data_IF_986553003386
#
_entry.id   IF_986553003386
#
_cell.length_a   1.000
_cell.length_b   1.000
_cell.length_c   1.000
_cell.angle_alpha   90.00
_cell.angle_beta   90.00
_cell.angle_gamma   90.00
#
_symmetry.space_group_name_H-M   'P 1'
#
loop_
_entity.id
_entity.type
_entity.pdbx_description
1 polymer ?
#
# COMPACT_ATOMS: atom_id res chain seq x y z
N UNK A 1 -43.34 -8.26 -47.69
CA UNK A 1 -43.12 -7.65 -46.61
C UNK A 1 -41.33 -8.01 -46.79
N UNK A 2 -40.33 -6.63 -46.96
CA UNK A 2 -39.14 -6.27 -47.29
C UNK A 2 -38.98 -6.29 -46.43
N UNK A 3 -37.50 -6.61 -45.36
CA UNK A 3 -36.54 -6.39 -44.68
C UNK A 3 -35.33 -5.98 -45.09
N UNK A 4 -34.86 -4.49 -45.17
CA UNK A 4 -33.66 -3.78 -45.92
C UNK A 4 -32.48 -4.29 -45.10
N UNK A 5 -31.11 -4.52 -45.51
CA UNK A 5 -30.11 -4.72 -44.81
C UNK A 5 -29.73 -3.00 -44.76
N UNK A 6 -29.19 -2.07 -43.54
CA UNK A 6 -27.87 -1.15 -43.74
C UNK A 6 -27.12 -2.00 -43.19
N UNK A 7 -26.20 -1.66 -44.38
CA UNK A 7 -24.91 -1.47 -44.30
C UNK A 7 -24.18 -0.55 -44.00
N UNK A 8 -23.59 -0.11 -42.81
CA UNK A 8 -23.16 1.06 -42.10
C UNK A 8 -21.10 1.10 -42.82
N UNK A 9 -20.91 1.84 -43.98
CA UNK A 9 -19.59 2.25 -43.97
C UNK A 9 -18.94 2.53 -42.61
N UNK A 10 -17.89 2.77 -42.14
CA UNK A 10 -16.88 3.41 -41.06
C UNK A 10 -16.24 3.46 -42.34
N UNK A 11 -15.67 4.50 -42.23
CA UNK A 11 -14.66 5.41 -42.98
C UNK A 11 -13.19 5.83 -42.44
N UNK A 12 -12.21 5.64 -42.84
CA UNK A 12 -10.78 5.45 -41.94
C UNK A 12 -10.21 6.85 -42.45
N UNK A 13 -10.24 7.65 -41.79
CA UNK A 13 -9.62 8.84 -41.28
C UNK A 13 -8.39 8.96 -40.61
N UNK A 14 -7.44 8.21 -41.79
CA UNK A 14 -5.82 8.75 -41.52
C UNK A 14 -5.31 10.01 -41.14
N UNK A 15 -5.47 10.33 -40.07
CA UNK A 15 -4.89 11.82 -39.61
C UNK A 15 -3.57 11.54 -39.62
N UNK A 16 -1.97 11.95 -40.47
CA UNK A 16 -1.06 12.71 -40.74
C UNK A 16 -0.65 13.19 -38.77
N UNK A 17 0.39 12.46 -38.12
CA UNK A 17 0.94 13.36 -37.42
C UNK A 17 1.51 14.64 -37.68
N UNK A 18 1.85 15.52 -36.84
CA UNK A 18 3.11 16.80 -37.29
C UNK A 18 3.78 16.37 -36.72
N UNK A 19 5.09 16.42 -37.50
CA UNK A 19 6.29 15.88 -36.95
C UNK A 19 7.22 17.80 -35.77
N UNK A 20 7.22 17.67 -34.52
CA UNK A 20 7.41 18.89 -34.37
C UNK A 20 8.78 18.66 -34.15
N UNK A 21 9.46 19.59 -35.22
CA UNK A 21 11.24 19.53 -34.90
C UNK A 21 11.41 21.05 -33.87
N UNK A 22 11.74 20.33 -33.28
CA UNK A 22 12.33 21.56 -31.97
C UNK A 22 14.11 20.74 -31.55
N UNK A 23 15.05 21.56 -32.41
CA UNK A 23 15.94 21.74 -32.31
C UNK A 23 16.17 22.68 -30.57
N UNK A 24 16.35 21.63 -29.14
CA UNK A 24 16.88 22.63 -28.52
C UNK A 24 19.09 23.06 -28.26
N UNK A 25 18.63 24.40 -28.10
CA UNK A 25 19.78 24.63 -28.12
C UNK A 25 20.51 24.11 -26.71
N UNK A 26 21.51 23.37 -27.04
CA UNK A 26 22.66 23.26 -26.18
C UNK A 26 23.35 24.67 -25.68
N UNK A 27 22.88 25.09 -24.20
CA UNK A 27 23.12 26.22 -23.39
C UNK A 27 24.85 25.80 -22.98
N UNK A 28 25.78 26.14 -23.14
CA UNK A 28 27.05 26.38 -22.47
C UNK A 28 26.96 26.33 -21.45
N UNK A 29 27.50 25.21 -20.49
CA UNK A 29 27.77 25.09 -18.83
C UNK A 29 28.39 26.86 -18.70
N UNK A 30 28.24 27.35 -18.11
CA UNK A 30 28.73 28.40 -17.23
C UNK A 30 29.57 27.74 -15.52
N UNK A 31 30.49 27.69 -15.72
CA UNK A 31 31.00 27.20 -14.33
C UNK A 31 30.83 28.76 -13.42
N UNK A 32 29.70 28.26 -12.56
CA UNK A 32 29.69 28.90 -11.21
C UNK A 32 30.87 28.76 -10.32
N UNK A 33 32.08 29.52 -10.18
CA UNK A 33 32.96 29.72 -8.99
C UNK A 33 31.73 29.63 -7.64
N UNK A 34 31.69 28.66 -7.08
CA UNK A 34 31.31 28.50 -5.66
C UNK A 34 31.95 29.26 -4.99
N UNK A 35 31.81 30.71 -4.36
CA UNK A 35 32.19 31.22 -3.05
C UNK A 35 31.84 30.76 -2.06
N UNK A 36 32.04 29.51 -1.21
CA UNK A 36 31.87 29.06 -0.02
C UNK A 36 32.25 29.91 0.99
N UNK A 37 30.51 29.96 1.60
CA UNK A 37 30.72 31.11 2.51
C UNK A 37 31.05 30.80 3.81
N UNK A 38 31.75 30.48 4.67
CA UNK A 38 32.55 29.91 5.95
C UNK A 38 31.53 30.06 6.93
N UNK A 39 30.66 30.78 6.98
CA UNK A 39 29.48 31.66 7.82
C UNK A 39 28.34 30.82 8.36
N UNK A 40 28.01 29.75 7.60
CA UNK A 40 26.85 28.93 7.73
C UNK A 40 27.51 27.65 8.19
N UNK A 41 28.24 27.51 8.92
CA UNK A 41 28.72 26.01 9.37
C UNK A 41 29.33 26.36 11.20
N UNK A 42 29.34 27.51 11.47
CA UNK A 42 28.91 28.08 12.62
C UNK A 42 27.72 28.33 13.86
N UNK A 43 26.11 28.56 12.54
CA UNK A 43 25.29 28.47 13.07
C UNK A 43 24.69 26.78 13.07
N UNK A 44 24.85 25.64 12.49
CA UNK A 44 24.48 24.27 12.68
C UNK A 44 25.34 23.85 13.59
N UNK A 45 26.20 24.05 14.53
CA UNK A 45 26.69 23.91 15.30
C UNK A 45 26.58 24.16 16.42
N UNK A 46 25.99 25.40 16.93
CA UNK A 46 25.02 26.03 17.74
C UNK A 46 23.61 25.67 18.09
N UNK A 47 22.51 24.89 17.00
CA UNK A 47 21.48 24.25 17.08
C UNK A 47 21.99 23.01 17.55
N UNK A 48 22.69 22.01 17.13
CA UNK A 48 22.98 20.98 17.54
C UNK A 48 23.55 20.92 19.00
N UNK A 49 24.40 21.80 19.54
CA UNK A 49 24.06 22.24 20.79
C UNK A 49 23.08 22.02 21.99
N UNK A 50 22.25 22.82 21.03
CA UNK A 50 20.73 23.17 22.26
C UNK A 50 20.27 21.91 21.99
N UNK A 51 20.05 21.02 21.26
CA UNK A 51 18.88 19.68 21.30
C UNK A 51 19.99 18.76 22.12
N UNK A 52 21.20 18.72 22.06
CA UNK A 52 22.03 17.76 22.81
C UNK A 52 21.47 18.59 24.90
N UNK A 53 21.84 19.61 25.13
CA UNK A 53 21.42 20.64 26.08
C UNK A 53 20.10 19.89 26.53
N UNK A 54 18.96 20.12 25.81
CA UNK A 54 17.68 19.65 26.44
C UNK A 54 17.56 18.37 26.88
N UNK A 55 18.54 17.42 26.20
CA UNK A 55 18.38 16.17 26.30
C UNK A 55 19.15 15.40 27.87
N UNK A 56 19.75 16.24 28.26
CA UNK A 56 20.84 16.30 29.35
C UNK A 56 20.15 16.73 30.75
N UNK A 57 19.29 17.67 30.48
CA UNK A 57 19.17 18.14 31.83
C UNK A 57 17.46 17.76 32.70
N UNK A 58 17.67 16.62 33.02
CA UNK A 58 16.73 16.21 34.28
C UNK A 58 16.97 14.86 34.66
N UNK A 59 17.76 13.92 35.13
CA UNK A 59 17.60 12.55 35.79
C UNK A 59 17.17 12.46 36.74
N UNK A 60 16.61 13.52 37.51
CA UNK A 60 15.58 13.52 39.23
C UNK A 60 14.73 13.59 39.18
N UNK A 61 13.74 13.04 38.62
CA UNK A 61 12.02 13.04 38.90
C UNK A 61 11.40 12.46 38.15
N UNK A 62 11.98 10.72 38.04
CA UNK A 62 11.03 9.94 37.45
C UNK A 62 10.25 9.27 38.72
N UNK A 63 9.34 10.00 39.05
CA UNK A 63 8.21 9.61 39.81
C UNK A 63 7.74 8.73 38.43
N UNK A 64 7.90 7.44 38.78
CA UNK A 64 6.84 6.46 37.83
C UNK A 64 5.56 6.96 37.67
N UNK A 65 4.73 8.21 37.14
CA UNK A 65 3.60 7.98 36.33
C UNK A 65 3.69 7.38 35.71
N UNK A 66 3.04 6.49 35.81
CA UNK A 66 2.36 4.99 34.39
C UNK A 66 1.90 6.80 33.78
N UNK A 67 2.28 6.93 32.68
CA UNK A 67 1.63 7.56 31.43
C UNK A 67 0.10 6.98 31.75
N UNK A 68 -1.02 7.71 31.95
CA UNK A 68 -2.06 6.78 31.82
C UNK A 68 -2.69 7.70 31.13
N UNK A 69 -2.78 6.91 29.86
CA UNK A 69 -3.27 7.51 28.23
C UNK A 69 -2.14 7.62 27.30
N UNK A 70 -2.78 7.83 26.36
CA UNK A 70 -1.77 7.18 24.97
C UNK A 70 -1.61 8.44 24.11
N UNK A 71 -0.11 8.18 24.68
CA UNK A 71 0.94 9.29 24.40
C UNK A 71 0.78 9.77 23.20
N UNK A 72 1.52 11.13 22.79
CA UNK A 72 1.65 11.80 21.38
C UNK A 72 2.80 10.37 20.35
N UNK A 73 3.67 10.13 21.23
CA UNK A 73 4.49 9.11 20.48
C UNK A 73 4.20 7.91 20.68
N UNK A 74 3.25 7.18 21.46
CA UNK A 74 2.66 6.24 21.32
C UNK A 74 1.88 6.23 19.67
N UNK A 75 1.27 7.01 19.91
CA UNK A 75 0.35 7.20 18.35
C UNK A 75 1.21 7.25 17.02
N UNK A 76 2.51 8.14 17.51
CA UNK A 76 3.13 8.45 16.18
C UNK A 76 3.74 6.63 15.79
N UNK A 77 4.32 6.24 16.69
CA UNK A 77 4.65 4.89 16.88
C UNK A 77 3.87 3.43 16.44
N UNK A 78 2.37 3.39 16.56
CA UNK A 78 1.19 2.78 16.14
C UNK A 78 1.38 3.27 14.59
N UNK A 79 0.99 4.11 14.20
CA UNK A 79 0.49 4.82 13.13
C UNK A 79 1.74 4.09 12.25
N UNK A 80 3.15 4.79 12.15
CA UNK A 80 4.34 3.99 11.66
C UNK A 80 4.08 2.61 11.45
N UNK A 81 4.00 1.81 12.46
CA UNK A 81 3.69 0.27 12.46
C UNK A 81 2.80 -0.39 11.76
N UNK A 82 1.48 0.68 11.51
CA UNK A 82 0.92 0.53 10.77
C UNK A 82 1.01 0.28 8.92
N UNK A 83 1.33 1.94 9.32
CA UNK A 83 1.99 2.10 8.35
C UNK A 83 2.90 1.18 7.27
N UNK A 84 3.90 0.13 8.02
CA UNK A 84 4.76 -0.79 7.86
C UNK A 84 4.27 -1.74 7.71
N UNK A 85 3.18 -2.25 8.24
CA UNK A 85 2.57 -3.33 8.48
C UNK A 85 1.75 -3.93 7.06
N UNK A 86 1.24 -2.61 6.10
CA UNK A 86 0.22 -2.32 5.27
C UNK A 86 1.57 -2.59 3.90
N UNK A 87 2.60 -2.26 4.07
CA UNK A 87 3.60 -1.63 3.03
C UNK A 87 4.67 -3.49 3.10
N UNK A 88 4.67 -3.85 3.99
CA UNK A 88 4.83 -5.07 3.70
C UNK A 88 4.21 -6.31 3.28
N UNK A 89 2.82 -6.33 3.50
CA UNK A 89 1.54 -7.06 3.06
C UNK A 89 1.94 -7.05 1.40
N UNK A 90 1.57 -5.80 0.96
CA UNK A 90 1.70 -5.63 -0.54
C UNK A 90 3.21 -6.14 -1.05
N UNK A 91 3.94 -6.01 -0.03
CA UNK A 91 5.34 -6.27 -0.62
C UNK A 91 5.61 -8.10 -0.82
N UNK A 92 5.02 -8.39 0.09
CA UNK A 92 4.96 -9.87 0.35
C UNK A 92 3.92 -10.51 -0.91
N UNK A 93 2.98 -10.02 -1.00
CA UNK A 93 2.28 -10.47 -2.45
C UNK A 93 3.08 -10.12 -3.75
N UNK A 94 3.63 -9.40 -3.71
CA UNK A 94 4.69 -8.74 -5.47
C UNK A 94 5.40 -9.48 -5.16
N UNK A 95 6.05 -10.11 -4.27
CA UNK A 95 7.57 -10.82 -4.09
C UNK A 95 6.84 -12.67 -3.77
N UNK A 96 5.93 -12.58 -3.45
CA UNK A 96 5.67 -13.89 -3.16
C UNK A 96 5.78 -14.93 -2.04
N UNK A 97 6.24 -13.76 -0.89
CA UNK A 97 6.69 -14.32 0.41
C UNK A 97 5.67 -14.43 1.70
N UNK A 98 5.25 -15.63 1.48
CA UNK A 98 4.03 -16.13 1.95
C UNK A 98 4.29 -16.28 3.70
N UNK A 99 5.86 -15.93 4.21
CA UNK A 99 6.79 -16.41 5.77
C UNK A 99 6.62 -14.74 6.25
N UNK A 100 6.55 -13.56 4.99
CA UNK A 100 6.41 -12.21 5.59
C UNK A 100 4.65 -11.84 5.41
N UNK A 101 3.99 -12.41 5.26
CA UNK A 101 2.89 -12.51 4.99
C UNK A 101 2.36 -13.14 6.08
N UNK A 102 2.77 -14.34 6.75
CA UNK A 102 1.99 -15.09 7.59
C UNK A 102 2.34 -14.27 9.03
N UNK A 103 3.78 -13.45 8.99
CA UNK A 103 4.22 -12.46 10.29
C UNK A 103 2.94 -11.68 10.61
N UNK A 104 2.60 -10.96 9.12
CA UNK A 104 1.64 -9.69 8.90
C UNK A 104 0.07 -9.89 8.97
N UNK A 105 -0.39 -11.21 9.26
CA UNK A 105 -1.59 -11.64 9.59
C UNK A 105 -2.33 -11.90 10.63
N UNK A 106 -3.35 -11.38 11.05
CA UNK A 106 -3.59 -12.09 13.17
C UNK A 106 -4.00 -13.54 13.18
N UNK A 107 -2.89 -14.10 13.57
CA UNK A 107 -2.87 -15.93 14.05
C UNK A 107 -4.25 -16.60 14.28
N UNK A 108 -5.27 -15.46 14.39
CA UNK A 108 -6.31 -16.14 14.86
C UNK A 108 -7.61 -16.38 13.96
N UNK A 109 -6.42 -15.59 12.88
CA UNK A 109 -7.58 -15.71 11.41
C UNK A 109 -7.84 -14.09 10.51
N UNK A 110 -7.69 -14.54 9.35
CA UNK A 110 -8.06 -13.36 8.37
C UNK A 110 -9.19 -13.02 7.95
N UNK A 111 -9.94 -12.20 7.42
CA UNK A 111 -11.20 -11.84 6.49
C UNK A 111 -10.48 -11.23 5.10
N UNK A 112 -11.00 -12.09 3.92
CA UNK A 112 -10.49 -11.32 2.89
C UNK A 112 -11.51 -11.32 1.71
N UNK A 113 -12.28 -9.67 1.40
CA UNK A 113 -13.14 -9.96 0.37
C UNK A 113 -13.15 -8.94 -0.76
N UNK A 114 -12.94 -9.27 -1.73
CA UNK A 114 -12.55 -9.10 -3.05
C UNK A 114 -13.70 -9.34 -3.94
N UNK A 115 -15.07 -9.46 -3.39
CA UNK A 115 -16.21 -9.47 -4.37
C UNK A 115 -16.57 -8.39 -5.54
N UNK A 116 -16.19 -6.96 -4.90
CA UNK A 116 -16.13 -6.15 -6.41
C UNK A 116 -15.21 -6.50 -7.06
N UNK A 117 -14.47 -6.88 -6.77
CA UNK A 117 -13.61 -7.18 -8.22
C UNK A 117 -13.74 -8.56 -8.82
N UNK A 118 -13.82 -9.35 -8.37
CA UNK A 118 -14.03 -11.07 -8.80
C UNK A 118 -15.42 -11.39 -8.66
N UNK A 119 -16.44 -10.79 -7.98
CA UNK A 119 -18.09 -11.77 -7.78
C UNK A 119 -17.75 -12.32 -6.59
N UNK A 120 -18.80 -12.63 -6.29
CA UNK A 120 -19.43 -13.14 -4.82
C UNK A 120 -18.63 -14.65 -5.13
N UNK A 121 -17.41 -14.84 -3.69
CA UNK A 121 -17.26 -16.50 -3.84
C UNK A 121 -17.19 -16.69 -1.96
N UNK A 122 -17.40 -18.43 -2.24
CA UNK A 122 -17.51 -18.85 -0.60
C UNK A 122 -16.87 -18.38 0.49
N UNK A 123 -16.02 -17.98 0.38
CA UNK A 123 -15.16 -17.73 1.71
C UNK A 123 -15.33 -16.30 1.66
N UNK A 124 -15.61 -15.01 0.79
CA UNK A 124 -15.64 -13.97 1.05
C UNK A 124 -16.63 -13.33 1.83
N UNK A 125 -15.69 -12.23 2.88
CA UNK A 125 -15.86 -11.81 4.19
C UNK A 125 -15.66 -12.31 5.51
N UNK A 126 -15.44 -13.75 5.02
CA UNK A 126 -15.33 -14.67 6.10
C UNK A 126 -13.98 -14.95 7.01
N UNK A 127 -13.88 -15.34 8.30
CA UNK A 127 -13.07 -15.15 8.76
C UNK A 127 -12.51 -16.74 8.99
N UNK A 128 -10.89 -16.61 7.74
CA UNK A 128 -10.76 -18.08 7.58
C UNK A 128 -8.90 -18.34 8.15
N UNK A 129 -8.97 -19.45 7.94
CA UNK A 129 -7.52 -19.54 8.79
C UNK A 129 -6.29 -18.64 7.98
N UNK A 130 -5.27 -18.25 8.64
CA UNK A 130 -3.93 -17.93 8.02
C UNK A 130 -3.59 -18.72 6.79
N UNK A 131 -3.63 -19.90 7.34
CA UNK A 131 -2.94 -20.79 6.09
C UNK A 131 -3.96 -21.35 5.25
N UNK A 132 -5.33 -21.02 5.26
CA UNK A 132 -6.18 -20.99 4.29
C UNK A 132 -6.34 -19.95 2.99
N UNK A 133 -5.85 -18.81 3.60
CA UNK A 133 -5.75 -17.39 3.01
C UNK A 133 -4.54 -17.51 1.82
N UNK A 134 -3.56 -17.92 2.51
CA UNK A 134 -1.81 -17.81 1.94
C UNK A 134 -2.31 -19.27 0.94
N UNK A 135 -3.12 -20.67 0.94
CA UNK A 135 -2.77 -21.17 0.32
C UNK A 135 -3.73 -21.00 -0.88
N UNK A 136 -4.87 -20.05 -0.91
CA UNK A 136 -5.70 -19.13 -1.60
C UNK A 136 -4.50 -17.84 -2.64
N UNK A 137 -3.48 -17.57 -1.86
CA UNK A 137 -2.91 -16.01 -2.83
C UNK A 137 -1.88 -17.08 -3.18
N UNK A 138 -1.12 -18.55 -3.20
CA UNK A 138 -0.55 -19.41 -3.84
C UNK A 138 -0.97 -19.50 -4.67
N UNK A 139 -1.89 -20.20 -4.71
CA UNK A 139 -3.41 -20.67 -5.69
C UNK A 139 -3.32 -19.70 -6.91
N UNK A 140 -3.58 -18.29 -6.61
CA UNK A 140 -4.16 -17.36 -7.29
C UNK A 140 -2.34 -16.99 -8.36
N UNK A 141 -1.32 -16.68 -7.72
CA UNK A 141 0.22 -16.37 -8.32
C UNK A 141 0.94 -17.35 -8.71
N UNK A 142 0.43 -18.04 -8.35
CA UNK A 142 0.77 -19.96 -9.71
C UNK A 142 0.49 -19.16 -10.70
N UNK A 143 -0.65 -18.88 -11.63
CA UNK A 143 -1.02 -18.42 -13.07
C UNK A 143 -0.07 -17.02 -13.04
N UNK A 144 0.14 -16.37 -12.48
CA UNK A 144 0.61 -14.98 -12.47
C UNK A 144 2.29 -15.34 -12.61
N UNK A 145 2.51 -14.11 -13.92
CA UNK A 145 4.00 -13.73 -14.63
C UNK A 145 4.50 -12.84 -13.70
N UNK A 146 4.09 -11.75 -13.33
CA UNK A 146 4.31 -10.60 -12.47
C UNK A 146 3.07 -10.16 -12.07
N UNK A 147 2.61 -9.64 -10.62
CA UNK A 147 2.61 -8.78 -9.90
C UNK A 147 2.95 -7.60 -9.16
N UNK A 148 2.36 -6.33 -9.12
CA UNK A 148 3.02 -4.98 -8.77
C UNK A 148 1.97 -4.44 -8.18
N UNK A 149 1.91 -4.08 -7.07
CA UNK A 149 1.10 -3.33 -6.19
C UNK A 149 1.58 -2.42 -5.93
N UNK A 150 0.84 -0.88 -6.05
CA UNK A 150 0.98 0.34 -5.59
C UNK A 150 0.35 1.03 -5.17
N UNK A 151 0.80 0.95 -3.60
CA UNK A 151 -0.06 1.82 -2.82
C UNK A 151 -0.18 3.39 -2.53
N UNK A 152 -1.28 3.69 -2.12
CA UNK A 152 -1.45 5.19 -1.95
C UNK A 152 -1.96 6.20 -0.56
N UNK A 153 -2.35 7.34 -0.58
CA UNK A 153 -3.32 7.72 0.47
C UNK A 153 -3.56 6.82 1.34
N UNK A 154 -3.35 6.48 2.64
CA UNK A 154 -3.22 5.96 3.98
C UNK A 154 -3.93 6.51 4.95
N UNK A 155 -5.23 6.70 5.31
CA UNK A 155 -6.00 7.06 6.22
C UNK A 155 -5.79 6.00 7.60
N UNK A 156 -5.17 6.61 8.24
CA UNK A 156 -5.13 5.97 9.82
C UNK A 156 -6.37 6.07 11.15
N UNK A 157 -7.50 5.55 11.23
CA UNK A 157 -8.29 6.04 12.23
C UNK A 157 -7.79 5.33 13.25
N UNK A 158 -6.92 6.86 13.73
CA UNK A 158 -6.46 6.01 15.51
C UNK A 158 -7.23 7.47 16.21
N UNK A 159 -7.67 7.33 17.40
CA UNK A 159 -7.54 7.70 18.63
C UNK A 159 -6.90 9.54 18.91
N UNK A 160 -7.26 9.97 18.87
CA UNK A 160 -6.56 11.46 19.00
C UNK A 160 -5.18 11.19 20.35
N UNK A 161 -3.80 11.26 20.95
CA UNK A 161 -3.78 10.79 21.97
C UNK A 161 -4.10 11.73 22.98
N UNK A 162 -4.04 11.27 24.10
CA UNK A 162 -4.93 12.06 25.63
C UNK A 162 -4.60 11.25 26.78
N UNK A 163 -4.71 12.20 27.63
CA UNK A 163 -4.49 11.81 28.93
C UNK A 163 -5.15 10.44 29.30
N UNK A 164 -6.57 10.70 28.96
CA UNK A 164 -8.12 9.93 29.29
C UNK A 164 -8.43 9.07 28.19
N UNK A 165 -7.38 9.07 26.88
CA UNK A 165 -7.91 8.15 25.98
C UNK A 165 -6.83 6.47 26.18
N UNK A 166 -7.23 5.51 26.17
CA UNK A 166 -6.52 4.19 26.30
C UNK A 166 -5.94 4.04 25.17
N UNK A 167 -4.78 3.64 24.90
CA UNK A 167 -4.09 2.83 23.74
C UNK A 167 -4.59 2.59 23.08
N UNK A 168 -5.43 2.36 21.81
CA UNK A 168 -6.34 1.29 20.49
C UNK A 168 -5.43 -0.38 20.47
N UNK A 169 -6.65 -0.90 20.92
CA UNK A 169 -6.11 -2.58 20.93
C UNK A 169 -6.72 -2.90 19.24
N UNK A 170 -7.24 -1.77 18.98
CA UNK A 170 -7.83 -2.38 17.05
C UNK A 170 -7.53 -0.92 16.08
N UNK A 171 -7.38 -0.94 14.89
CA UNK A 171 -6.90 0.09 14.26
C UNK A 171 -8.27 0.22 13.21
N UNK A 172 -8.69 0.83 11.94
CA UNK A 172 -8.86 1.08 11.15
C UNK A 172 -8.09 1.81 9.92
N UNK A 173 -7.96 1.30 8.95
CA UNK A 173 -7.04 2.00 8.11
C UNK A 173 -7.74 2.07 6.93
N UNK A 174 -7.69 2.79 6.14
CA UNK A 174 -8.03 2.80 4.44
C UNK A 174 -6.70 3.22 3.26
N UNK A 175 -6.77 2.73 2.12
CA UNK A 175 -5.69 3.33 1.75
C UNK A 175 -6.23 2.42 0.00
N UNK A 176 -5.31 3.74 -1.28
CA UNK A 176 -5.81 3.32 -2.43
C UNK A 176 -4.97 2.54 -2.76
N UNK A 177 -5.10 1.27 -3.86
CA UNK A 177 -4.12 0.24 -4.48
C UNK A 177 -4.61 0.22 -5.55
N UNK A 178 -3.27 0.44 -6.54
CA UNK A 178 -2.77 0.79 -7.94
C UNK A 178 -2.70 -1.14 -8.42
N UNK A 179 -3.06 -2.03 -8.61
CA UNK A 179 -2.23 -3.17 -9.03
C UNK A 179 -2.20 -3.81 -10.89
N UNK A 180 -0.83 -4.10 -10.99
CA UNK A 180 -0.66 -4.63 -12.35
C UNK A 180 -0.54 -6.12 -12.65
N UNK A 181 -1.24 -6.64 -13.39
CA UNK A 181 -0.43 -8.13 -13.01
C UNK A 181 -0.26 -8.48 -14.43
N UNK A 182 0.38 -9.01 -14.83
CA UNK A 182 1.02 -10.16 -15.97
C UNK A 182 0.62 -11.68 -15.98
N UNK A 183 -0.02 -12.07 -17.03
CA UNK A 183 -0.08 -13.49 -16.89
C UNK A 183 -0.30 -13.88 -18.64
N UNK A 184 1.10 -14.19 -19.31
CA UNK A 184 1.14 -14.96 -20.54
C UNK A 184 0.79 -15.69 -20.92
N UNK A 185 -0.03 -16.69 -20.15
CA UNK A 185 -0.91 -17.94 -20.85
C UNK A 185 -1.88 -17.86 -20.73
N UNK A 186 -2.39 -16.34 -20.54
CA UNK A 186 -3.65 -15.72 -20.70
C UNK A 186 -4.09 -15.54 -22.16
N UNK A 187 -5.45 -16.01 -22.51
CA UNK A 187 -6.21 -15.84 -23.86
C UNK A 187 -6.59 -13.75 -23.51
N UNK A 188 -6.18 -13.65 -25.04
CA UNK A 188 -7.20 -12.60 -25.36
C UNK A 188 -6.26 -11.17 -24.52
N UNK A 189 -4.50 -11.32 -24.46
CA UNK A 189 -4.22 -10.60 -23.62
C UNK A 189 -3.40 -10.95 -22.33
N UNK A 190 -2.43 -10.12 -22.17
CA UNK A 190 -1.39 -10.64 -21.18
C UNK A 190 -1.57 -9.75 -19.72
N UNK A 191 -2.40 -8.50 -20.07
CA UNK A 191 -2.24 -7.92 -19.15
C UNK A 191 -3.50 -7.34 -18.39
N UNK A 192 -3.37 -6.92 -17.19
CA UNK A 192 -4.88 -6.55 -16.38
C UNK A 192 -4.03 -5.45 -15.11
N UNK A 193 -4.66 -4.39 -15.16
CA UNK A 193 -4.82 -3.01 -14.58
C UNK A 193 -6.14 -3.12 -13.73
N UNK A 194 -5.77 -3.06 -12.35
CA UNK A 194 -7.02 -2.39 -11.85
C UNK A 194 -6.82 -1.13 -10.67
N UNK A 195 -7.69 -0.86 -9.76
CA UNK A 195 -7.79 0.33 -8.88
C UNK A 195 -8.55 0.30 -7.80
N UNK A 196 -8.49 0.59 -6.83
CA UNK A 196 -9.73 0.48 -5.47
C UNK A 196 -9.28 0.95 -4.47
N UNK A 197 -10.00 1.10 -3.79
CA UNK A 197 -9.64 1.06 -1.92
C UNK A 197 -10.02 0.21 -0.94
N UNK A 198 -8.70 -0.27 -0.61
CA UNK A 198 -8.98 -1.13 1.02
C UNK A 198 -9.60 -1.01 1.93
N UNK A 199 -10.76 -1.33 2.33
CA UNK A 199 -11.23 -1.12 3.98
C UNK A 199 -10.20 -2.25 5.05
N UNK A 200 -9.12 -1.81 5.42
CA UNK A 200 -8.34 -3.02 6.68
C UNK A 200 -8.64 -2.52 7.97
N UNK A 201 -8.74 -3.90 8.53
CA UNK A 201 -8.62 -3.57 9.85
C UNK A 201 -7.65 -4.31 10.24
N UNK A 202 -7.12 -3.71 11.68
CA UNK A 202 -5.81 -4.24 12.73
C UNK A 202 -6.47 -4.56 13.86
N UNK A 203 -5.72 -5.93 14.22
CA UNK A 203 -5.72 -5.80 15.87
C UNK A 203 -4.35 -5.83 16.42
N UNK A 204 -4.05 -5.29 17.78
CA UNK A 204 -2.95 -5.58 18.16
C UNK A 204 -2.65 -7.00 18.43
N UNK A 205 -1.72 -7.33 18.14
CA UNK A 205 -1.39 -8.51 19.24
C UNK A 205 -0.09 -8.44 20.09
N UNK A 206 -0.04 -9.23 21.22
CA UNK A 206 0.76 -9.17 22.11
C UNK A 206 2.30 -9.26 21.76
N UNK A 207 3.02 -8.16 21.38
CA UNK A 207 4.49 -8.48 20.45
C UNK A 207 5.42 -9.42 21.17
N UNK A 208 5.97 -10.25 20.46
CA UNK A 208 7.58 -10.35 20.97
C UNK A 208 8.48 -9.02 21.07
N UNK A 209 9.85 -8.78 21.89
CA UNK A 209 10.15 -7.56 22.16
C UNK A 209 10.57 -6.94 20.67
N UNK A 210 10.35 -5.95 20.75
CA UNK A 210 10.71 -5.38 19.46
C UNK A 210 9.99 -5.63 18.07
N UNK A 211 8.97 -6.31 18.01
CA UNK A 211 8.04 -6.84 17.12
C UNK A 211 6.97 -5.56 17.03
N UNK A 212 6.83 -5.64 15.47
CA UNK A 212 5.67 -4.60 15.24
C UNK A 212 4.27 -5.43 15.86
N UNK A 213 3.29 -4.68 16.87
CA UNK A 213 1.86 -5.54 17.44
C UNK A 213 0.87 -5.42 15.99
N UNK A 214 1.10 -4.79 15.31
CA UNK A 214 -0.49 -4.53 14.81
C UNK A 214 -0.25 -5.75 13.22
N UNK A 215 -1.29 -6.70 13.67
CA UNK A 215 -1.62 -7.45 12.40
C UNK A 215 -2.79 -7.50 12.21
N UNK A 216 -3.02 -8.27 10.44
CA UNK A 216 -4.11 -7.49 9.88
C UNK A 216 -4.97 -8.76 9.80
N UNK A 217 -6.16 -7.94 10.67
CA UNK A 217 -7.63 -9.02 10.83
C UNK A 217 -8.52 -8.54 9.44
N UNK A 218 -8.48 -8.29 8.60
CA UNK A 218 -9.70 -7.45 7.65
C UNK A 218 -9.13 -7.27 6.19
N UNK A 219 -9.31 -7.27 5.53
CA UNK A 219 -9.06 -6.83 4.04
C UNK A 219 -10.54 -6.61 2.74
N UNK A 220 -10.64 -5.43 2.62
CA UNK A 220 -11.79 -5.34 1.95
C UNK A 220 -11.67 -4.53 0.65
N UNK A 221 -11.55 -5.63 -0.52
CA UNK A 221 -11.19 -4.23 -1.68
C UNK A 221 -12.42 -3.89 -2.51
N UNK A 222 -12.65 -2.65 -2.80
CA UNK A 222 -14.04 -2.11 -3.13
C UNK A 222 -13.13 -1.29 -4.61
N UNK A 223 -13.57 -2.32 -5.53
CA UNK A 223 -12.91 -1.77 -6.93
C UNK A 223 -13.82 -0.45 -7.49
N UNK A 224 -12.78 0.42 -7.75
CA UNK A 224 -13.21 1.72 -8.46
C UNK A 224 -12.62 1.31 -10.00
N UNK A 225 -11.84 0.49 -10.67
CA UNK A 225 -11.72 0.88 -12.13
C UNK A 225 -11.04 -0.06 -12.21
N UNK A 226 -11.37 -0.71 -13.81
CA UNK A 226 -10.59 -2.21 -14.15
C UNK A 226 -10.26 -2.00 -15.78
N UNK A 227 -8.95 -1.92 -16.16
CA UNK A 227 -8.60 -1.79 -17.54
C UNK A 227 -7.93 -3.06 -17.76
N UNK A 228 -8.00 -3.70 -19.59
CA UNK A 228 -7.06 -4.88 -19.88
C UNK A 228 -7.90 -5.78 -20.02
N UNK A 229 -6.93 -6.91 -19.88
CA UNK A 229 -7.66 -8.46 -19.91
C UNK A 229 -7.64 -8.91 -18.43
N UNK A 230 -9.02 -8.91 -18.13
CA UNK A 230 -9.29 -9.30 -16.82
C UNK A 230 -9.38 -10.89 -16.62
N UNK A 231 -9.30 -11.85 -17.87
CA UNK A 231 -8.79 -13.17 -17.81
C UNK A 231 -7.76 -13.35 -16.99
N UNK A 232 -6.47 -12.44 -17.31
CA UNK A 232 -5.30 -12.73 -16.51
C UNK A 232 -5.28 -12.79 -15.58
N UNK A 233 -6.31 -12.35 -14.31
CA UNK A 233 -6.42 -12.95 -13.64
C UNK A 233 -6.59 -14.50 -13.09
N UNK A 234 -7.03 -15.31 -14.36
CA UNK A 234 -6.95 -16.60 -13.49
C UNK A 234 -6.61 -17.40 -14.51
N UNK A 235 -6.38 -18.99 -13.81
CA UNK A 235 -5.46 -19.83 -15.14
C UNK A 235 -6.79 -20.42 -15.85
N UNK A 236 -5.49 -20.39 -17.37
CA UNK A 236 -5.84 -20.62 -18.51
C UNK A 236 -6.84 -21.77 -18.81
N UNK A 237 -8.59 -21.60 -18.06
CA UNK A 237 -9.28 -23.02 -18.36
C UNK A 237 -10.62 -22.71 -17.30
N UNK A 238 -10.40 -21.96 -15.80
CA UNK A 238 -11.35 -21.48 -14.97
C UNK A 238 -12.38 -20.75 -16.14
N UNK A 239 -13.59 -21.04 -16.12
CA UNK A 239 -14.89 -19.62 -16.45
C UNK A 239 -16.22 -20.60 -15.56
#
# INVERSE_FOLDING_TARGET
MAQETMSARISSRVGQRPQLGTRIPVREARQHKSTHNETEDHRLSRIHLRVLLILQSSPNNLIAMSEVGYTQLQWLVDRAHIEDTLVQLFWSLDRQDWDLERAILNPEGVSFDASTLVGPRPNFGKVISVEDHIKGDVQLSSCLDTNHNAISLMRHNLPLPGSQVARPEEAATELNVTTHITNKSAKDGELVAYGGYYNVLLKRSPAEENANPWKVTTLKLNKMWLDGNYKALFPSGGQ
#
